data_IF_842888202746
#
_entry.id   IF_842888202746
#
_cell.length_a   1.000
_cell.length_b   1.000
_cell.length_c   1.000
_cell.angle_alpha   90.00
_cell.angle_beta   90.00
_cell.angle_gamma   90.00
#
_symmetry.space_group_name_H-M   'P 1'
#
loop_
_entity.id
_entity.type
_entity.pdbx_description
1 polymer ?
#
# COMPACT_ATOMS: atom_id res chain seq x y z
N UNK A 1 -3.16 -16.46 -10.63
CA UNK A 1 -3.78 -15.16 -11.12
C UNK A 1 -3.10 -14.11 -10.44
N UNK A 2 -2.66 -12.89 -10.60
CA UNK A 2 -2.58 -11.05 -9.85
C UNK A 2 -3.62 -11.04 -9.87
N UNK A 3 -4.17 -10.72 -8.85
CA UNK A 3 -4.83 -9.60 -8.00
C UNK A 3 -4.86 -8.37 -7.58
N UNK A 4 -5.65 -7.73 -8.66
CA UNK A 4 -5.37 -5.99 -8.09
C UNK A 4 -6.55 -5.11 -7.51
N UNK A 5 -5.80 -4.60 -6.91
CA UNK A 5 -7.01 -3.53 -5.65
C UNK A 5 -6.99 -2.43 -6.24
N UNK A 6 -7.71 -1.84 -6.91
CA UNK A 6 -8.13 -0.08 -6.85
C UNK A 6 -7.90 0.51 -5.47
N UNK A 7 -7.68 1.86 -5.38
CA UNK A 7 -7.69 2.51 -4.76
C UNK A 7 -9.24 3.08 -4.63
N UNK A 8 -9.52 3.49 -2.88
CA UNK A 8 -10.90 4.28 -3.17
C UNK A 8 -10.91 5.41 -3.15
N UNK A 9 -11.27 6.24 -4.36
CA UNK A 9 -11.30 7.53 -4.42
C UNK A 9 -12.40 8.61 -3.75
N UNK A 10 -11.63 9.24 -2.65
CA UNK A 10 -13.00 10.28 -1.73
C UNK A 10 -12.95 11.29 -3.07
N UNK A 11 -13.61 12.19 -3.78
CA UNK A 11 -14.28 12.86 -4.95
C UNK A 11 -13.89 14.56 -3.90
N UNK A 12 -14.24 14.19 -2.75
CA UNK A 12 -14.34 15.61 -1.88
C UNK A 12 -13.12 15.65 -1.92
N UNK A 13 -11.42 14.95 -1.41
CA UNK A 13 -10.70 15.37 -1.56
C UNK A 13 -9.49 14.81 -2.50
N UNK A 14 -10.31 15.44 -3.81
CA UNK A 14 -9.80 15.43 -5.27
C UNK A 14 -8.77 16.53 -5.50
N UNK A 15 -8.63 17.40 -5.05
CA UNK A 15 -7.77 18.71 -4.66
C UNK A 15 -6.22 18.55 -4.24
N UNK A 16 -6.67 17.19 -3.23
CA UNK A 16 -5.10 16.69 -2.52
C UNK A 16 -4.86 15.80 -3.44
N UNK A 17 -5.19 14.68 -3.70
CA UNK A 17 -4.85 13.23 -4.42
C UNK A 17 -4.39 13.80 -6.47
N UNK A 18 -5.08 14.55 -6.87
CA UNK A 18 -5.05 15.36 -8.17
C UNK A 18 -3.44 15.03 -8.33
N UNK A 19 -3.18 16.22 -7.70
CA UNK A 19 -1.68 16.98 -7.94
C UNK A 19 -0.30 15.95 -8.05
N UNK A 20 -0.69 14.55 -7.22
CA UNK A 20 0.38 13.56 -7.76
C UNK A 20 -0.22 12.39 -8.87
N UNK A 21 -1.22 13.27 -9.81
CA UNK A 21 -1.25 12.38 -10.55
C UNK A 21 -1.96 11.07 -10.56
N UNK A 22 -3.10 11.14 -9.29
CA UNK A 22 -3.58 9.83 -8.91
C UNK A 22 -5.14 9.85 -9.19
N UNK A 23 -5.59 9.01 -10.38
CA UNK A 23 -7.07 9.42 -10.24
C UNK A 23 -7.56 7.58 -10.74
N UNK A 24 -8.95 7.30 -10.98
CA UNK A 24 -9.15 5.99 -11.06
C UNK A 24 -8.79 5.50 -12.26
N UNK A 25 -8.29 4.69 -12.45
CA UNK A 25 -8.03 3.99 -13.55
C UNK A 25 -7.02 2.25 -13.21
N UNK A 26 -5.66 2.25 -13.42
CA UNK A 26 -5.22 1.22 -13.47
C UNK A 26 -3.91 1.07 -12.49
N UNK A 27 -4.02 2.47 -11.67
CA UNK A 27 -3.55 2.42 -10.54
C UNK A 27 -3.98 1.52 -9.09
N UNK A 28 -3.47 1.51 -8.47
CA UNK A 28 -3.62 0.89 -7.21
C UNK A 28 -2.54 -0.40 -6.93
N UNK A 29 -3.02 -1.69 -5.88
CA UNK A 29 -1.81 -2.51 -5.79
C UNK A 29 -2.56 -3.88 -6.56
N UNK A 30 -0.79 -4.71 -6.49
CA UNK A 30 -1.29 -5.65 -7.51
C UNK A 30 -0.33 -6.85 -6.21
N UNK A 31 -1.05 -7.93 -6.20
CA UNK A 31 -0.42 -8.68 -5.54
C UNK A 31 -0.08 -10.15 -6.58
N UNK A 32 0.99 -10.58 -6.65
CA UNK A 32 1.64 -10.98 -8.13
C UNK A 32 1.14 -12.51 -7.86
N UNK A 33 1.48 -13.45 -8.88
CA UNK A 33 1.23 -14.85 -8.88
C UNK A 33 2.70 -15.22 -8.34
N UNK A 34 3.64 -14.39 -8.71
CA UNK A 34 5.29 -14.79 -8.41
C UNK A 34 5.63 -14.19 -6.92
N UNK A 35 4.68 -13.98 -6.46
CA UNK A 35 4.88 -13.49 -4.70
C UNK A 35 5.43 -11.96 -4.73
N UNK A 36 4.99 -11.10 -5.85
CA UNK A 36 5.53 -9.83 -5.45
C UNK A 36 4.35 -8.84 -5.44
N UNK A 37 4.61 -7.76 -4.07
CA UNK A 37 3.46 -6.68 -4.22
C UNK A 37 3.88 -5.64 -4.55
N UNK A 38 2.96 -4.56 -5.68
CA UNK A 38 3.48 -3.86 -6.60
C UNK A 38 1.82 -2.42 -6.54
N UNK A 39 2.40 -1.34 -5.93
CA UNK A 39 1.63 -0.57 -5.46
C UNK A 39 2.23 0.55 -6.73
N UNK A 40 0.87 1.28 -7.01
CA UNK A 40 1.26 2.39 -8.02
C UNK A 40 0.30 3.67 -7.53
N UNK A 41 0.74 5.11 -7.87
CA UNK A 41 0.16 5.99 -7.07
C UNK A 41 0.80 7.23 -7.91
N UNK A 42 0.31 7.64 -9.01
CA UNK A 42 0.35 8.35 -10.17
C UNK A 42 1.99 8.06 -10.34
N UNK A 43 3.26 9.33 -10.48
CA UNK A 43 4.68 8.60 -10.75
C UNK A 43 5.15 7.30 -9.68
N UNK A 44 4.92 7.79 -8.68
CA UNK A 44 5.30 6.55 -7.60
C UNK A 44 5.01 5.68 -8.00
N UNK A 45 5.61 4.29 -7.75
CA UNK A 45 5.83 2.97 -7.48
C UNK A 45 5.92 1.95 -6.27
N UNK A 46 6.04 1.10 -5.99
CA UNK A 46 6.94 0.33 -4.90
C UNK A 46 6.52 -1.07 -5.60
N UNK A 47 7.36 -1.89 -6.09
CA UNK A 47 7.64 -2.91 -6.12
C UNK A 47 8.53 -3.97 -5.06
N UNK A 48 8.05 -5.07 -4.40
CA UNK A 48 9.18 -5.14 -3.62
C UNK A 48 8.21 -7.08 -3.04
N UNK A 49 9.51 -7.72 -3.08
CA UNK A 49 8.94 -9.25 -2.77
C UNK A 49 8.23 -9.36 -1.52
N UNK A 50 7.06 -10.64 -1.43
CA UNK A 50 6.30 -10.76 -0.65
C UNK A 50 6.77 -11.00 0.79
N UNK A 51 7.82 -11.62 0.52
CA UNK A 51 9.15 -12.25 1.52
C UNK A 51 9.31 -11.48 2.56
N UNK A 52 9.49 -10.12 1.27
CA UNK A 52 9.62 -8.85 2.95
C UNK A 52 8.82 -8.24 3.57
N UNK A 53 7.31 -8.67 3.71
CA UNK A 53 6.44 -8.22 4.16
C UNK A 53 6.57 -8.95 5.39
N UNK A 54 6.40 -8.21 6.81
CA UNK A 54 6.52 -8.84 8.03
C UNK A 54 4.74 -8.61 8.66
N UNK A 55 4.05 -7.85 8.22
CA UNK A 55 2.66 -7.43 8.79
C UNK A 55 2.00 -6.56 7.98
N UNK A 56 0.80 -6.72 7.92
CA UNK A 56 -0.25 -6.11 7.08
C UNK A 56 -1.47 -6.07 7.52
N UNK A 57 -2.18 -4.60 7.82
CA UNK A 57 -3.29 -4.79 8.81
C UNK A 57 -4.03 -3.71 8.11
N UNK A 58 -5.50 -3.89 8.28
CA UNK A 58 -6.24 -2.57 8.31
C UNK A 58 -6.20 -1.56 9.13
N UNK A 59 -5.70 0.13 8.94
CA UNK A 59 -5.85 0.90 9.70
C UNK A 59 -7.03 2.26 9.52
N UNK A 60 -6.95 3.00 10.45
CA UNK A 60 -7.78 4.46 9.71
C UNK A 60 -9.08 4.10 11.05
N UNK A 61 -9.56 5.06 10.74
CA UNK A 61 -9.74 6.39 10.11
C UNK A 61 -8.64 7.54 10.36
N UNK A 62 -8.67 8.47 9.26
CA UNK A 62 -7.12 9.43 9.31
C UNK A 62 -7.71 10.49 9.37
N UNK A 63 -6.73 11.58 9.76
CA UNK A 63 -7.01 12.86 9.30
C UNK A 63 -6.89 12.95 7.93
N UNK A 64 -7.46 13.46 6.65
CA UNK A 64 -7.58 13.39 5.30
C UNK A 64 -5.99 14.95 5.09
N UNK A 65 -5.44 15.43 6.09
CA UNK A 65 -4.45 16.39 5.90
C UNK A 65 -3.17 15.33 5.94
N UNK A 66 -2.94 14.72 6.85
CA UNK A 66 -2.12 13.73 6.95
C UNK A 66 -1.77 12.43 5.84
N UNK A 67 -3.02 12.08 5.21
CA UNK A 67 -3.50 10.97 5.16
C UNK A 67 -3.59 10.78 3.27
N UNK A 68 -3.89 11.79 2.86
CA UNK A 68 -4.38 11.74 1.33
C UNK A 68 -3.08 12.52 0.68
N UNK A 69 -2.72 12.21 -0.40
CA UNK A 69 -1.43 12.29 -1.35
C UNK A 69 -0.33 11.37 -1.15
N UNK A 70 0.76 11.54 -1.64
CA UNK A 70 2.00 10.61 -1.67
C UNK A 70 2.80 11.25 -0.30
N UNK A 71 2.96 10.42 0.81
CA UNK A 71 3.35 11.25 2.33
C UNK A 71 4.25 10.37 2.94
N UNK A 72 5.13 10.91 3.48
CA UNK A 72 5.95 10.38 4.50
C UNK A 72 5.90 10.57 5.90
N UNK A 73 6.15 9.51 6.63
CA UNK A 73 5.84 9.76 7.86
C UNK A 73 7.47 9.87 8.90
N UNK A 74 7.25 11.08 9.08
CA UNK A 74 8.72 11.71 9.83
C UNK A 74 9.22 10.65 11.11
N UNK A 75 8.41 10.08 11.77
CA UNK A 75 8.22 9.22 12.54
C UNK A 75 9.07 7.63 12.88
N UNK A 76 8.57 7.45 11.14
CA UNK A 76 8.89 5.50 10.97
C UNK A 76 9.50 5.42 9.39
N UNK A 77 9.91 6.27 8.49
CA UNK A 77 9.78 6.32 7.57
C UNK A 77 8.85 5.68 6.19
N UNK A 78 7.76 5.58 7.22
CA UNK A 78 6.73 5.23 6.15
C UNK A 78 6.24 5.72 5.14
N UNK A 79 5.75 5.20 4.01
CA UNK A 79 4.81 6.07 3.07
C UNK A 79 3.35 6.06 2.78
N UNK A 80 2.84 6.76 1.94
CA UNK A 80 1.58 6.44 2.24
C UNK A 80 0.81 7.22 1.22
N UNK A 81 0.46 6.17 0.34
CA UNK A 81 -0.27 6.64 -1.01
C UNK A 81 -1.62 6.40 -0.57
N UNK A 82 -2.41 7.62 -0.09
CA UNK A 82 -3.71 7.84 -0.21
C UNK A 82 -4.48 8.41 -1.03
N UNK A 83 -5.73 8.28 -1.07
CA UNK A 83 -7.32 9.09 -1.71
C UNK A 83 -8.07 9.48 -1.01
N UNK A 84 -8.14 8.16 0.11
CA UNK A 84 -9.41 8.63 1.13
C UNK A 84 -8.76 8.56 2.57
N UNK A 85 -9.44 9.38 3.56
CA UNK A 85 -9.07 9.10 4.99
C UNK A 85 -10.01 8.33 5.88
N UNK A 86 -10.56 7.48 4.99
CA UNK A 86 -11.27 6.38 5.79
C UNK A 86 -10.89 5.17 6.33
N UNK A 87 -10.02 4.45 5.24
CA UNK A 87 -9.47 3.39 6.10
C UNK A 87 -8.14 2.90 5.16
N UNK A 88 -7.00 2.32 5.21
CA UNK A 88 -6.38 1.91 4.09
C UNK A 88 -5.75 0.94 4.95
N UNK A 89 -4.64 0.09 4.09
CA UNK A 89 -3.30 -1.02 4.38
C UNK A 89 -1.91 -0.87 4.83
N UNK A 90 -1.88 -0.87 6.58
CA UNK A 90 -0.44 -0.48 6.51
C UNK A 90 0.42 -1.99 6.56
N UNK A 91 1.29 -1.79 5.58
CA UNK A 91 2.30 -2.67 5.32
C UNK A 91 3.36 -2.55 5.69
N UNK A 92 3.83 -3.77 6.89
CA UNK A 92 5.30 -3.42 7.11
C UNK A 92 6.15 -4.36 6.58
N UNK A 93 7.57 -3.79 6.40
CA UNK A 93 8.89 -4.80 5.42
C UNK A 93 10.07 -4.64 6.49
N UNK A 94 10.74 -6.15 6.74
CA UNK A 94 11.92 -5.92 7.23
C UNK A 94 12.52 -7.64 6.23
N UNK A 95 13.33 -6.77 5.56
CA UNK A 95 14.05 -5.51 5.87
C UNK A 95 13.30 -4.18 4.77
N UNK A 96 13.61 -3.05 5.17
CA UNK A 96 12.88 -1.96 4.86
C UNK A 96 13.21 -1.97 2.80
N UNK A 97 12.13 -1.99 2.63
CA UNK A 97 12.32 -1.13 1.14
C UNK A 97 12.92 -0.08 0.38
N UNK A 98 13.50 -0.19 -0.65
CA UNK A 98 13.78 0.47 -1.53
C UNK A 98 13.43 1.91 -1.73
N UNK A 99 13.72 3.21 -1.23
CA UNK A 99 13.08 4.70 -1.18
C UNK A 99 12.78 4.98 -2.16
N UNK A 100 11.26 5.64 -2.43
CA UNK A 100 10.10 6.10 -3.20
C UNK A 100 10.56 7.36 -2.96
N UNK A 101 10.58 7.77 -1.93
CA UNK A 101 10.37 9.56 -1.94
C UNK A 101 11.19 9.66 -0.67
N UNK A 102 12.23 10.52 -0.52
CA UNK A 102 12.99 11.21 0.13
C UNK A 102 14.11 10.68 0.32
N UNK A 103 14.55 10.73 1.52
CA UNK A 103 16.33 9.92 1.90
C UNK A 103 16.39 9.09 2.35
N UNK A 104 15.64 8.34 2.76
CA UNK A 104 15.63 6.99 3.43
C UNK A 104 14.94 5.72 2.74
N UNK A 105 14.91 4.88 3.04
CA UNK A 105 14.45 3.49 2.58
C UNK A 105 12.81 3.31 3.35
N UNK A 106 12.18 2.67 3.39
CA UNK A 106 10.75 2.61 3.75
C UNK A 106 10.47 1.81 4.56
N UNK A 107 10.25 1.61 6.18
CA UNK A 107 9.68 0.43 6.81
C UNK A 107 8.46 0.14 6.48
N UNK A 108 7.27 1.04 6.20
CA UNK A 108 5.62 0.61 5.95
C UNK A 108 5.86 1.81 4.51
N UNK A 109 4.48 0.57 4.07
CA UNK A 109 3.52 1.51 2.95
C UNK A 109 1.87 1.41 3.63
N UNK A 110 1.58 2.26 3.37
CA UNK A 110 0.14 2.42 3.58
C UNK A 110 -0.74 2.99 2.75
N UNK A 111 -1.62 2.06 1.79
CA UNK A 111 -2.36 2.27 0.74
C UNK A 111 -4.04 2.53 1.12
N UNK A 112 -4.54 3.37 0.58
CA UNK A 112 -6.02 3.15 1.09
C UNK A 112 -6.93 2.60 -0.43
N UNK A 113 -6.76 1.46 -0.30
CA UNK A 113 -7.58 0.44 -0.91
C UNK A 113 -8.60 0.42 -1.27
N UNK A 114 -9.81 -0.05 -2.11
CA UNK A 114 -11.32 -0.10 -1.74
C UNK A 114 -11.51 -1.27 -1.14
N UNK A 115 -10.84 -2.84 -1.39
CA UNK A 115 -11.27 -3.65 -0.40
C UNK A 115 -9.89 -3.80 0.46
N UNK A 116 -9.69 -3.00 1.22
CA UNK A 116 -8.59 -3.38 2.14
C UNK A 116 -8.67 -4.59 3.03
N UNK A 117 -9.44 -5.71 3.65
CA UNK A 117 -9.66 -7.02 3.92
C UNK A 117 -9.14 -8.25 3.08
N UNK A 118 -9.62 -7.61 1.38
CA UNK A 118 -9.29 -8.54 0.05
C UNK A 118 -7.82 -8.49 0.32
N UNK A 119 -7.10 -7.13 0.53
CA UNK A 119 -5.44 -7.22 0.21
C UNK A 119 -5.17 -7.76 1.36
N UNK A 120 -5.08 -7.64 2.07
CA UNK A 120 -4.47 -7.91 3.86
C UNK A 120 -4.42 -9.56 3.49
N UNK A 121 -5.65 -9.96 3.07
CA UNK A 121 -6.05 -11.48 2.98
C UNK A 121 -4.87 -12.12 1.94
N UNK A 122 -5.10 -11.10 0.76
CA UNK A 122 -4.14 -11.49 -0.50
C UNK A 122 -2.73 -11.72 -0.24
N UNK A 123 -2.24 -10.62 0.66
CA UNK A 123 -1.19 -10.65 1.34
C UNK A 123 -0.53 -11.92 1.73
N UNK A 124 -1.25 -12.59 3.01
CA UNK A 124 -1.23 -13.28 3.70
C UNK A 124 -1.36 -14.58 3.89
N UNK A 125 -2.34 -14.91 2.56
CA UNK A 125 -2.42 -15.90 1.17
C UNK A 125 -1.67 -16.36 0.81
N UNK A 126 -0.62 -15.92 -0.04
CA UNK A 126 0.36 -15.95 -0.93
C UNK A 126 1.31 -16.88 -1.11
N UNK A 127 1.30 -17.88 -1.36
CA UNK A 127 1.77 -19.36 -1.33
C UNK A 127 2.98 -19.12 -0.96
N UNK A 128 3.86 -18.54 -1.28
CA UNK A 128 5.33 -18.15 -1.34
C UNK A 128 5.89 -17.62 -0.20
N UNK A 129 5.07 -17.17 1.08
CA UNK A 129 4.84 -16.50 2.04
C UNK A 129 4.22 -17.47 3.07
N UNK A 130 3.09 -17.92 3.10
CA UNK A 130 2.13 -18.43 4.23
C UNK A 130 1.96 -19.70 3.97
N UNK A 131 2.83 -20.57 2.67
CA UNK A 131 2.43 -21.97 2.84
C UNK A 131 2.93 -22.69 3.69
N UNK A 132 4.40 -22.40 4.69
CA UNK A 132 5.24 -23.17 5.12
C UNK A 132 4.48 -22.60 7.39
N UNK A 133 3.65 -21.60 6.47
CA UNK A 133 2.68 -21.23 8.01
C UNK A 133 1.80 -21.78 8.31
N UNK A 134 0.89 -21.90 7.18
CA UNK A 134 -0.28 -21.95 7.25
C UNK A 134 -0.66 -23.64 7.50
N UNK A 135 -0.42 -24.39 7.27
CA UNK A 135 -0.07 -25.78 7.47
C UNK A 135 1.10 -26.14 8.79
N UNK A 136 0.12 -26.30 9.67
CA UNK A 136 0.86 -27.39 11.10
C UNK A 136 1.14 -28.40 9.77
#
# INVERSE_FOLDING_TARGET
MSRHFPYRYDLRLAPMWLPFRAWPGPQGVTVTDDGRLVARYGPFHVDAPLSRVEDAHVTGPYRWWTAVGARLSAADDGLTFGTNASEGVCIHFEPRIRRVIGLRDHSALTVTVADTEGLVAAIKGAPNQLSAQRFP
#
